data_IF_211193772720
#
_entry.id   IF_211193772720
#
_cell.length_a   1.000
_cell.length_b   1.000
_cell.length_c   1.000
_cell.angle_alpha   90.00
_cell.angle_beta   90.00
_cell.angle_gamma   90.00
#
_symmetry.space_group_name_H-M   'P 1'
#
loop_
_entity.id
_entity.type
_entity.pdbx_description
1 polymer ?
#
# COMPACT_ATOMS: atom_id res chain seq x y z
N UNK A 1 -11.55 11.02 -11.57
CA UNK A 1 -12.32 11.76 -12.13
C UNK A 1 -12.17 11.38 -13.70
N UNK A 2 -10.99 11.47 -14.67
CA UNK A 2 -11.31 11.27 -15.52
C UNK A 2 -12.01 10.21 -15.99
N UNK A 3 -12.15 8.57 -15.97
CA UNK A 3 -12.68 7.60 -16.23
C UNK A 3 -13.98 7.34 -15.91
N UNK A 4 -14.77 8.23 -14.90
CA UNK A 4 -16.68 8.36 -14.75
C UNK A 4 -17.18 8.19 -15.84
N UNK A 5 -17.09 8.75 -16.54
CA UNK A 5 -17.85 9.02 -18.35
C UNK A 5 -17.22 8.09 -19.11
N UNK A 6 -16.26 7.18 -18.74
CA UNK A 6 -15.67 6.20 -19.92
C UNK A 6 -16.95 4.75 -19.73
N UNK A 7 -17.33 4.25 -20.74
CA UNK A 7 -18.50 3.47 -20.56
C UNK A 7 -17.77 1.75 -20.34
N UNK A 8 -16.53 1.76 -20.02
CA UNK A 8 -16.48 0.69 -19.53
C UNK A 8 -15.59 0.77 -18.37
N UNK A 9 -15.58 1.80 -17.35
CA UNK A 9 -16.15 1.78 -16.29
C UNK A 9 -17.12 2.04 -15.13
N UNK A 10 -17.03 1.38 -14.23
CA UNK A 10 -18.17 1.63 -13.46
C UNK A 10 -17.40 2.04 -12.00
N UNK A 11 -18.27 2.51 -11.45
CA UNK A 11 -17.53 3.18 -10.10
C UNK A 11 -18.71 2.83 -8.85
N UNK A 12 -18.23 1.97 -7.84
CA UNK A 12 -19.01 1.08 -6.69
C UNK A 12 -18.46 1.90 -5.50
N UNK A 13 -19.34 2.42 -4.73
CA UNK A 13 -18.64 2.91 -3.67
C UNK A 13 -19.32 1.59 -2.58
N UNK A 14 -17.63 1.02 -1.95
CA UNK A 14 -17.90 -0.05 -0.70
C UNK A 14 -17.10 0.28 -0.10
N UNK A 15 -16.97 -0.31 1.06
CA UNK A 15 -15.76 -0.43 2.01
C UNK A 15 -15.39 -1.70 1.68
N UNK A 16 -13.73 -1.77 1.55
CA UNK A 16 -13.12 -3.63 1.38
C UNK A 16 -13.39 -3.98 2.78
N UNK A 17 -13.57 -3.44 4.05
CA UNK A 17 -13.85 -4.44 4.95
C UNK A 17 -14.95 -5.51 5.14
N UNK A 18 -16.25 -5.11 4.15
CA UNK A 18 -17.26 -5.45 4.07
C UNK A 18 -17.05 -6.42 2.73
N UNK A 19 -18.12 -7.80 3.05
CA UNK A 19 -17.69 -8.78 1.54
C UNK A 19 -18.39 -8.44 0.40
N UNK A 20 -17.94 -8.45 -0.82
CA UNK A 20 -18.12 -8.05 -1.87
C UNK A 20 -18.22 -9.56 -2.50
N UNK A 21 -19.30 -9.17 -3.79
CA UNK A 21 -19.49 -10.38 -5.14
C UNK A 21 -19.08 -9.72 -6.21
N UNK A 22 -17.89 -10.09 -6.72
CA UNK A 22 -17.95 -9.66 -8.52
C UNK A 22 -17.60 -10.77 -9.02
N UNK A 23 -17.90 -11.06 -10.52
CA UNK A 23 -17.30 -11.33 -11.52
C UNK A 23 -15.93 -10.70 -12.27
N UNK A 24 -14.69 -11.26 -11.83
CA UNK A 24 -13.77 -10.65 -12.53
C UNK A 24 -12.44 -11.73 -13.02
N UNK A 25 -11.54 -11.15 -13.58
CA UNK A 25 -10.34 -11.70 -14.15
C UNK A 25 -9.02 -11.54 -12.89
N UNK A 26 -8.87 -10.15 -12.74
CA UNK A 26 -8.19 -9.29 -11.64
C UNK A 26 -8.28 -9.03 -11.03
N UNK A 27 -7.58 -8.74 -9.75
CA UNK A 27 -7.97 -8.05 -8.66
C UNK A 27 -6.71 -6.86 -8.55
N UNK A 28 -6.90 -5.71 -8.47
CA UNK A 28 -5.60 -5.14 -7.46
C UNK A 28 -6.05 -4.39 -6.29
N UNK A 29 -5.66 -4.59 -5.37
CA UNK A 29 -5.62 -4.19 -4.15
C UNK A 29 -5.20 -3.68 -3.31
N UNK A 30 -5.66 -2.05 -3.71
CA UNK A 30 -4.32 -1.02 -3.32
C UNK A 30 -5.30 -0.26 -2.02
N UNK A 31 -6.11 -0.54 -1.72
CA UNK A 31 -7.01 -0.36 -0.40
C UNK A 31 -6.24 -0.41 0.88
N UNK A 32 -5.50 0.72 1.17
CA UNK A 32 -5.56 1.52 3.05
C UNK A 32 -4.76 2.86 2.40
N UNK A 33 -5.28 3.58 3.61
CA UNK A 33 -4.44 4.84 4.05
C UNK A 33 -3.20 4.06 3.86
N UNK A 34 -2.48 5.14 3.63
CA UNK A 34 -0.69 4.94 3.18
C UNK A 34 -0.01 5.99 3.55
N UNK A 35 -0.28 7.18 3.87
CA UNK A 35 0.69 7.55 4.51
C UNK A 35 0.22 8.26 6.17
N UNK A 36 1.59 8.50 7.24
CA UNK A 36 1.47 8.74 8.57
C UNK A 36 0.21 9.65 8.85
N UNK A 37 -0.11 10.82 9.08
CA UNK A 37 -1.30 11.21 8.92
C UNK A 37 -2.13 10.62 8.70
N UNK A 38 -3.02 9.55 7.47
CA UNK A 38 -4.10 9.02 7.46
C UNK A 38 -3.85 7.68 8.21
N UNK A 39 -3.03 6.90 8.06
CA UNK A 39 -3.54 5.28 8.83
C UNK A 39 -3.48 5.82 10.02
N UNK A 40 -2.52 6.90 10.80
CA UNK A 40 -2.79 6.94 12.20
C UNK A 40 -3.98 7.79 12.97
N UNK A 41 -4.52 8.61 12.27
CA UNK A 41 -6.16 8.78 12.14
C UNK A 41 -7.07 8.07 12.85
N UNK A 42 -7.08 6.81 12.02
CA UNK A 42 -7.94 5.48 12.66
C UNK A 42 -7.37 4.51 12.32
N UNK A 43 -6.60 4.33 13.49
CA UNK A 43 -5.64 2.97 13.07
C UNK A 43 -6.40 2.04 13.67
N UNK A 44 -7.41 1.81 14.20
CA UNK A 44 -8.15 0.83 14.01
C UNK A 44 -8.89 -0.21 12.71
N UNK A 45 -9.57 1.17 11.85
CA UNK A 45 -9.79 1.00 10.55
C UNK A 45 -8.95 0.89 9.71
N UNK A 46 -7.63 1.17 9.52
CA UNK A 46 -6.81 1.16 9.03
C UNK A 46 -5.97 -0.52 8.57
N UNK A 47 -5.74 -0.90 10.41
CA UNK A 47 -5.87 -2.51 10.50
C UNK A 47 -6.86 -3.70 10.10
N UNK A 48 -7.98 -3.36 10.40
CA UNK A 48 -9.40 -3.85 9.67
C UNK A 48 -9.18 -3.86 8.42
N UNK A 49 -9.00 -2.55 7.27
CA UNK A 49 -8.71 -2.62 6.27
C UNK A 49 -7.48 -3.24 5.43
N UNK A 50 -6.85 -3.56 5.72
CA UNK A 50 -5.45 -4.52 5.53
C UNK A 50 -5.62 -5.62 5.73
N UNK A 51 -6.30 -6.15 6.53
CA UNK A 51 -6.37 -7.91 6.92
C UNK A 51 -7.55 -7.98 6.41
N UNK A 52 -9.21 -7.30 6.83
CA UNK A 52 -10.40 -7.77 6.54
C UNK A 52 -10.28 -7.69 4.70
N UNK A 53 -10.17 -6.51 4.22
CA UNK A 53 -9.40 -6.69 2.72
C UNK A 53 -8.85 -7.17 1.95
N UNK A 54 -8.29 -8.18 2.48
CA UNK A 54 -7.11 -8.69 2.34
C UNK A 54 -7.62 -10.54 1.95
N UNK A 55 -9.07 -10.67 3.27
CA UNK A 55 -9.60 -11.60 3.40
C UNK A 55 -10.52 -11.71 2.23
N UNK A 56 -11.44 -10.78 1.96
CA UNK A 56 -12.35 -10.31 1.40
C UNK A 56 -11.81 -10.86 -0.30
N UNK A 57 -10.78 -9.77 -0.39
CA UNK A 57 -10.42 -9.84 -2.00
C UNK A 57 -9.83 -11.60 -2.44
N UNK A 58 -8.80 -12.04 -1.17
CA UNK A 58 -8.67 -13.13 -1.30
C UNK A 58 -9.47 -14.55 -1.92
N UNK A 59 -10.63 -13.98 -0.68
CA UNK A 59 -11.80 -14.91 -0.88
C UNK A 59 -13.03 -14.84 -2.37
N UNK A 60 -12.56 -13.66 -2.65
CA UNK A 60 -13.33 -13.41 -4.21
C UNK A 60 -12.57 -14.03 -5.22
N UNK A 61 -11.06 -14.15 -5.10
CA UNK A 61 -10.29 -14.45 -6.09
C UNK A 61 -10.25 -15.69 -6.12
N UNK A 62 -10.23 -16.66 -4.96
CA UNK A 62 -10.40 -18.11 -4.86
C UNK A 62 -11.98 -18.95 -5.42
N UNK A 63 -12.79 -18.08 -5.29
CA UNK A 63 -14.36 -18.17 -6.12
C UNK A 63 -14.42 -18.31 -7.39
N UNK A 64 -13.91 -16.55 -8.03
CA UNK A 64 -13.90 -16.74 -9.38
C UNK A 64 -12.69 -17.04 -10.52
N UNK A 65 -11.54 -17.80 -9.95
CA UNK A 65 -10.24 -18.07 -10.17
C UNK A 65 -9.31 -16.73 -10.31
N UNK A 66 -10.05 -15.53 -10.24
CA UNK A 66 -9.01 -14.50 -10.96
C UNK A 66 -7.69 -14.60 -9.90
N UNK A 67 -6.54 -13.67 -10.86
CA UNK A 67 -5.71 -13.24 -10.36
C UNK A 67 -5.60 -12.26 -9.73
N UNK A 68 -4.66 -12.43 -8.09
CA UNK A 68 -5.35 -11.15 -7.02
C UNK A 68 -3.33 -10.26 -6.85
N UNK A 69 -3.33 -9.10 -7.34
CA UNK A 69 -2.19 -8.54 -6.71
C UNK A 69 -2.86 -7.72 -5.80
N UNK A 70 -1.26 -7.65 -4.72
CA UNK A 70 -1.71 -7.10 -3.43
C UNK A 70 -0.36 -5.62 -3.37
N UNK A 71 -0.96 -4.81 -2.84
CA UNK A 71 0.21 -3.75 -2.38
C UNK A 71 0.26 -3.63 -1.26
N UNK A 72 1.49 -4.38 -0.92
CA UNK A 72 2.61 -4.04 -0.01
C UNK A 72 3.33 -2.75 0.16
N UNK A 73 4.24 -2.94 1.24
CA UNK A 73 4.98 -1.76 1.30
C UNK A 73 6.65 -2.35 1.95
N UNK A 74 7.46 -1.14 2.03
CA UNK A 74 9.06 -1.35 2.80
C UNK A 74 8.30 -1.32 4.11
N UNK A 75 7.43 -1.25 4.63
CA UNK A 75 7.09 -0.46 5.96
C UNK A 75 7.19 -2.19 6.58
N UNK A 76 6.63 -3.15 5.69
CA UNK A 76 7.41 -4.68 6.22
C UNK A 76 8.41 -5.03 6.75
N UNK A 77 9.18 -4.19 6.42
CA UNK A 77 10.79 -4.08 7.16
C UNK A 77 11.08 -4.06 8.16
N UNK A 78 10.19 -2.88 8.97
CA UNK A 78 10.37 -1.38 9.92
C UNK A 78 11.21 -1.03 9.87
N UNK A 79 11.99 -1.21 10.85
CA UNK A 79 13.72 -0.30 11.20
C UNK A 79 15.02 -1.52 10.79
N UNK A 80 15.36 -1.15 9.54
CA UNK A 80 15.65 -2.53 8.81
C UNK A 80 17.24 -1.84 9.56
N UNK A 81 17.65 -3.31 9.67
CA UNK A 81 19.29 -3.33 10.32
C UNK A 81 20.10 -3.90 8.86
N UNK A 82 19.42 -4.30 7.19
CA UNK A 82 19.95 -4.55 6.39
C UNK A 82 19.59 -3.66 5.17
N UNK A 83 20.79 -3.57 4.40
CA UNK A 83 20.72 -2.34 3.63
C UNK A 83 21.64 -2.80 2.35
N UNK A 84 20.95 -2.37 0.69
CA UNK A 84 19.39 -2.53 0.63
C UNK A 84 18.92 -3.99 1.06
N UNK A 85 17.79 -4.10 1.61
CA UNK A 85 16.98 -5.06 1.93
C UNK A 85 16.14 -6.10 1.01
N UNK A 86 16.92 -7.11 1.02
CA UNK A 86 16.58 -8.33 0.26
C UNK A 86 14.77 -8.85 0.64
N UNK A 87 14.25 -9.47 -0.78
CA UNK A 87 12.92 -10.03 -0.70
C UNK A 87 13.06 -10.90 0.70
N UNK A 88 13.87 -11.76 0.92
CA UNK A 88 14.25 -13.00 2.24
C UNK A 88 14.19 -11.77 3.57
N UNK A 89 14.64 -10.78 3.99
CA UNK A 89 15.26 -10.70 4.76
C UNK A 89 13.30 -10.22 5.40
N UNK A 90 13.48 -10.83 6.99
CA UNK A 90 12.08 -11.07 7.61
C UNK A 90 11.97 -9.44 8.19
N UNK A 91 12.58 -8.71 8.36
CA UNK A 91 12.37 -7.38 8.88
C UNK A 91 12.69 -7.02 10.45
N UNK A 92 12.37 -5.94 10.87
CA UNK A 92 12.60 -5.65 12.52
C UNK A 92 11.69 -4.50 12.69
N UNK A 93 10.19 -5.22 12.69
CA UNK A 93 9.05 -4.48 12.89
C UNK A 93 8.57 -4.20 14.71
N UNK A 94 8.39 -3.09 14.74
CA UNK A 94 7.99 -3.11 16.58
C UNK A 94 5.76 -3.52 16.46
N UNK A 95 5.65 -4.34 17.35
CA UNK A 95 4.11 -5.17 17.04
C UNK A 95 3.30 -3.92 17.66
N UNK A 96 3.51 -2.88 18.22
CA UNK A 96 2.94 -2.11 19.15
C UNK A 96 3.30 -0.74 19.02
N UNK A 97 3.95 -0.33 18.36
CA UNK A 97 4.37 1.12 18.11
C UNK A 97 2.77 1.65 17.15
N UNK A 98 3.05 3.09 17.34
CA UNK A 98 2.34 4.14 16.68
C UNK A 98 1.84 3.25 14.97
N UNK A 99 2.73 3.09 14.42
CA UNK A 99 2.92 2.63 13.04
C UNK A 99 2.48 1.56 12.75
N UNK A 100 2.54 0.65 13.79
CA UNK A 100 1.87 -0.62 13.88
C UNK A 100 0.32 -1.60 13.49
N UNK A 101 -0.30 -0.37 12.97
CA UNK A 101 -2.04 -0.42 12.25
C UNK A 101 -1.25 -0.76 11.16
N UNK A 102 -0.25 -0.18 10.48
CA UNK A 102 0.07 0.01 9.32
C UNK A 102 0.74 -1.41 8.66
N UNK A 103 1.82 -0.75 9.42
CA UNK A 103 2.88 -2.18 9.34
C UNK A 103 2.44 -3.77 9.47
N UNK A 104 1.96 -4.27 10.70
CA UNK A 104 1.50 -5.36 11.05
C UNK A 104 0.15 -5.44 10.33
N UNK A 105 -0.51 -4.76 9.57
CA UNK A 105 -1.75 -5.00 9.03
C UNK A 105 -1.13 -5.13 7.88
N UNK A 106 -0.01 -4.99 6.87
CA UNK A 106 0.47 -5.48 5.56
C UNK A 106 1.23 -6.66 5.29
N UNK A 107 2.24 -6.83 6.84
CA UNK A 107 2.83 -7.99 7.21
C UNK A 107 1.60 -9.09 7.24
N UNK A 108 0.71 -9.14 8.08
CA UNK A 108 -0.65 -9.93 8.01
C UNK A 108 -1.16 -10.25 7.00
N UNK A 109 -1.60 -9.41 5.71
CA UNK A 109 -1.53 -9.07 4.40
C UNK A 109 -0.96 -10.12 3.75
N UNK A 110 0.22 -9.76 3.65
CA UNK A 110 1.72 -10.98 3.01
C UNK A 110 1.53 -12.49 3.70
N UNK A 111 1.20 -12.96 4.81
CA UNK A 111 1.10 -13.96 5.17
C UNK A 111 -0.46 -14.43 4.60
N UNK A 112 -1.13 -13.80 4.79
CA UNK A 112 -2.55 -14.21 4.16
C UNK A 112 -2.46 -14.37 2.55
N UNK A 113 -1.99 -13.65 1.77
CA UNK A 113 -1.42 -13.98 0.31
C UNK A 113 -0.74 -15.07 0.18
N UNK A 114 0.02 -15.53 0.67
CA UNK A 114 0.97 -16.37 0.43
C UNK A 114 0.70 -17.97 1.14
N UNK A 115 -0.43 -17.78 2.03
CA UNK A 115 -1.68 -18.98 3.05
C UNK A 115 -2.35 -19.34 1.95
N UNK A 116 -3.03 -18.12 1.40
CA UNK A 116 -4.38 -19.06 0.28
C UNK A 116 -3.25 -19.06 -0.98
N UNK A 117 -2.36 -18.92 -1.27
CA UNK A 117 -1.73 -19.52 -2.36
C UNK A 117 -1.28 -21.35 -2.16
N UNK A 118 -0.60 -21.41 -1.01
CA UNK A 118 -0.22 -22.56 -0.61
C UNK A 118 -1.30 -23.60 -0.38
N UNK A 119 -2.21 -23.15 -0.02
CA UNK A 119 -3.32 -23.83 0.38
C UNK A 119 -4.55 -24.02 -1.29
N UNK A 120 -4.70 -23.17 -1.69
CA UNK A 120 -6.12 -22.81 -2.35
C UNK A 120 -5.49 -22.74 -4.00
N UNK A 121 -4.18 -22.53 -4.08
CA UNK A 121 -3.80 -21.90 -5.43
C UNK A 121 -4.38 -20.87 -5.90
N UNK A 122 -4.44 -20.13 -5.27
CA UNK A 122 -4.94 -18.63 -6.07
C UNK A 122 -3.60 -17.73 -6.82
N UNK A 123 -4.05 -17.55 -7.28
CA UNK A 123 -2.61 -16.47 -8.61
C UNK A 123 -2.44 -15.35 -7.73
N UNK A 124 -1.14 -15.18 -7.14
CA UNK A 124 -1.05 -13.77 -6.35
C UNK A 124 0.64 -13.26 -7.00
N UNK A 125 -0.26 -12.05 -6.60
CA UNK A 125 1.20 -10.96 -6.93
C UNK A 125 0.75 -10.04 -5.64
N UNK A 126 2.38 -10.17 -4.93
CA UNK A 126 2.49 -9.09 -3.94
C UNK A 126 3.78 -7.76 -4.49
N UNK A 127 3.78 -6.80 -4.41
CA UNK A 127 4.62 -6.38 -4.24
C UNK A 127 4.57 -4.73 -3.03
N UNK A 128 5.88 -4.73 -3.30
CA UNK A 128 6.60 -4.41 -1.75
C UNK A 128 6.57 -3.18 -2.29
N UNK A 129 5.79 -2.05 -2.10
CA UNK A 129 6.43 -0.72 -2.57
C UNK A 129 6.99 0.41 -1.75
N UNK A 130 8.21 0.83 -2.57
CA UNK A 130 8.93 1.63 -1.56
C UNK A 130 8.29 2.78 -2.04
N UNK A 131 9.48 4.10 -1.30
CA UNK A 131 9.01 5.58 -1.92
C UNK A 131 8.49 6.03 -3.08
N UNK A 132 7.13 6.13 -3.54
CA UNK A 132 6.56 6.61 -4.82
C UNK A 132 6.54 7.79 -4.82
N UNK A 133 6.62 8.41 -5.94
CA UNK A 133 6.58 10.03 -6.41
C UNK A 133 5.74 10.00 -8.02
N UNK A 134 4.92 10.88 -8.18
CA UNK A 134 4.76 11.55 -9.29
C UNK A 134 3.16 12.48 -9.33
N UNK A 135 2.98 12.77 -10.18
CA UNK A 135 1.78 13.58 -10.42
C UNK A 135 0.62 13.50 -9.92
N UNK A 136 -1.05 14.13 -9.35
CA UNK A 136 -1.30 14.07 -8.69
C UNK A 136 -1.13 13.47 -6.68
N UNK A 137 0.06 13.47 -6.82
CA UNK A 137 0.47 13.17 -5.22
C UNK A 137 -0.50 14.57 -4.26
N UNK A 138 -1.23 14.15 -3.27
CA UNK A 138 -1.78 15.19 -2.84
C UNK A 138 -1.00 16.08 -1.54
N UNK A 139 -1.39 17.40 -1.95
CA UNK A 139 -0.10 18.72 -1.52
C UNK A 139 0.11 17.91 0.08
N UNK A 140 -0.96 17.87 0.71
CA UNK A 140 -1.32 17.55 2.00
C UNK A 140 -0.62 15.97 2.87
N UNK A 141 -0.04 15.16 2.04
CA UNK A 141 -0.31 14.28 1.63
C UNK A 141 1.21 13.98 2.95
N UNK A 142 1.90 14.38 3.71
CA UNK A 142 2.83 14.48 4.84
C UNK A 142 4.23 14.08 4.52
N UNK A 143 4.16 13.28 3.00
CA UNK A 143 5.62 12.45 2.78
C UNK A 143 6.68 13.78 2.25
N UNK A 144 7.67 13.07 2.13
CA UNK A 144 9.09 14.58 2.31
C UNK A 144 8.68 15.30 0.85
N UNK A 145 8.68 13.95 -0.33
CA UNK A 145 8.51 15.02 -1.87
C UNK A 145 7.04 15.94 -1.51
N UNK A 146 6.34 15.24 -1.41
CA UNK A 146 4.93 16.41 -1.38
C UNK A 146 5.39 17.86 -0.94
N UNK A 147 6.35 17.30 -0.11
CA UNK A 147 6.25 18.43 1.68
C UNK A 147 7.45 19.40 0.92
N UNK A 148 8.25 18.97 0.43
CA UNK A 148 9.22 19.83 -0.04
C UNK A 148 9.17 20.55 -1.41
N UNK A 149 8.09 20.21 -2.06
CA UNK A 149 7.45 20.41 -3.46
C UNK A 149 6.37 21.53 -3.42
N UNK A 150 5.47 21.33 -1.91
CA UNK A 150 4.91 22.59 -1.07
C UNK A 150 5.48 23.58 -0.74
N UNK A 151 6.19 23.40 -0.14
CA UNK A 151 6.97 24.55 0.82
C UNK A 151 7.50 25.45 -0.49
N UNK A 152 8.57 24.67 -1.28
CA UNK A 152 9.33 25.82 -2.14
C UNK A 152 8.86 26.02 -3.09
N UNK A 153 7.25 25.94 -3.74
CA UNK A 153 6.61 26.95 -4.29
C UNK A 153 5.52 28.32 -3.79
N UNK A 154 5.40 27.80 -2.08
CA UNK A 154 5.02 29.03 -1.55
C UNK A 154 6.22 29.67 -0.91
N UNK A 155 6.82 29.32 -0.98
CA UNK A 155 8.41 30.39 -0.46
C UNK A 155 8.62 30.20 0.84
N UNK A 156 8.09 29.26 1.49
CA UNK A 156 8.23 28.32 2.79
C UNK A 156 9.63 28.16 3.04
N UNK A 157 10.17 28.01 4.07
CA UNK A 157 11.65 26.49 4.50
C UNK A 157 11.06 25.52 4.29
N UNK A 158 11.77 24.54 3.57
CA UNK A 158 11.82 23.69 3.76
C UNK A 158 12.53 23.04 5.28
N UNK A 159 11.72 21.95 5.43
CA UNK A 159 11.80 21.46 6.84
C UNK A 159 12.28 19.90 6.97
N UNK A 160 13.45 19.93 7.26
CA UNK A 160 14.26 18.91 7.48
C UNK A 160 13.96 18.12 8.45
N UNK A 161 13.47 16.77 9.20
CA UNK A 161 13.19 16.04 10.05
C UNK A 161 14.55 15.47 10.63
N UNK A 162 14.84 15.09 11.74
CA UNK A 162 16.51 15.09 12.37
C UNK A 162 17.52 15.92 12.17
N UNK A 163 19.02 15.09 11.64
CA UNK A 163 19.95 15.75 11.24
C UNK A 163 20.15 15.38 9.95
N UNK A 164 18.99 15.44 8.77
CA UNK A 164 18.81 15.11 7.33
C UNK A 164 20.01 13.98 6.54
N UNK A 165 20.70 13.34 7.43
CA UNK A 165 21.31 11.95 7.18
C UNK A 165 20.91 11.02 6.60
N UNK A 166 18.94 10.68 6.69
CA UNK A 166 18.12 9.90 6.21
C UNK A 166 18.35 9.49 4.58
N UNK A 167 19.13 8.52 4.20
CA UNK A 167 18.33 7.80 2.68
C UNK A 167 17.60 7.32 2.30
N UNK A 168 16.66 8.10 1.24
CA UNK A 168 15.53 6.79 0.75
C UNK A 168 15.93 7.07 -0.65
N UNK A 169 15.13 5.76 -1.14
CA UNK A 169 15.39 5.40 -2.12
C UNK A 169 14.03 5.81 -3.28
N UNK A 170 13.55 5.76 -4.51
CA UNK A 170 12.27 6.70 -5.07
C UNK A 170 11.77 6.09 -6.18
N UNK A 171 11.03 5.82 -6.81
CA UNK A 171 10.55 5.16 -7.85
C UNK A 171 9.17 6.44 -8.59
N UNK A 172 9.51 6.23 -9.69
CA UNK A 172 8.51 7.03 -10.42
C UNK A 172 7.36 5.96 -11.02
N UNK A 173 6.48 7.72 -10.73
CA UNK A 173 4.27 6.39 -10.63
C UNK A 173 4.36 5.58 -11.72
N UNK A 174 5.08 6.36 -12.83
CA UNK A 174 4.85 5.78 -14.45
C UNK A 174 5.79 4.01 -14.22
N UNK A 175 6.84 4.14 -14.21
CA UNK A 175 7.73 3.19 -13.58
C UNK A 175 7.26 1.88 -12.82
N UNK A 176 7.05 2.48 -12.31
CA UNK A 176 6.03 1.46 -10.75
C UNK A 176 4.61 0.67 -11.46
N UNK A 177 3.54 1.80 -12.18
CA UNK A 177 2.35 0.95 -13.12
C UNK A 177 3.31 -0.02 -13.74
N UNK A 178 4.07 0.40 -14.98
CA UNK A 178 4.85 -0.50 -15.58
C UNK A 178 5.37 -1.60 -14.73
N UNK A 179 5.51 -2.22 -13.64
CA UNK A 179 5.95 -2.82 -12.78
C UNK A 179 4.75 -3.78 -12.42
N UNK A 180 3.68 -2.94 -12.22
CA UNK A 180 2.54 -3.75 -12.08
C UNK A 180 1.70 -4.74 -13.49
N UNK A 181 2.18 -4.20 -14.24
CA UNK A 181 0.93 -5.11 -15.59
C UNK A 181 1.91 -6.11 -16.06
#
# INVERSE_FOLDING_TARGET
>A
AHLLDHPRFEFVRHDVIDPFKYEVDQIYNLACPASPPHYQFNPIKTTKTSVMGAINCLGLAKRVKARVFQASTSEVYGDPSVHPQPESYWGNVNPIGRRSCYDEGKRCAETLFFDYHRENKVDIRVVRIFNTYGPRMHPNDGRVVSNFIVQALKGENITVYGDGQQTRSFCYVDDLLEGFV
#
